data_IF_630388511816
#
_entry.id   IF_630388511816
#
_cell.length_a   1.000
_cell.length_b   1.000
_cell.length_c   1.000
_cell.angle_alpha   90.00
_cell.angle_beta   90.00
_cell.angle_gamma   90.00
#
_symmetry.space_group_name_H-M   'P 1'
#
loop_
_entity.id
_entity.type
_entity.pdbx_description
1 polymer ?
#
# COMPACT_ATOMS: atom_id res chain seq x y z
N UNK A 1 0.25 -12.89 5.67
CA UNK A 1 -0.43 -13.33 4.06
C UNK A 1 -1.12 -12.10 4.28
N UNK A 2 -1.42 -11.58 3.07
CA UNK A 2 -2.29 -10.21 2.03
C UNK A 2 -2.95 -10.63 0.99
N UNK A 3 -4.25 -10.28 0.99
CA UNK A 3 -4.83 -10.28 -0.25
C UNK A 3 -5.33 -9.39 -0.64
N UNK A 4 -5.49 -8.19 -1.70
CA UNK A 4 -5.47 -7.36 -2.36
C UNK A 4 -5.77 -7.71 -3.87
N UNK A 5 -7.07 -7.21 -4.41
CA UNK A 5 -7.64 -6.92 -5.50
C UNK A 5 -8.19 -5.87 -6.18
N UNK A 6 -7.59 -5.78 -7.67
CA UNK A 6 -7.67 -4.43 -8.01
C UNK A 6 -8.82 -4.89 -9.79
N UNK A 7 -9.76 -4.98 -10.23
CA UNK A 7 -10.04 -5.13 -11.21
C UNK A 7 -10.66 -3.69 -12.03
N UNK A 8 -10.44 -3.78 -13.31
CA UNK A 8 -10.95 -2.52 -13.96
C UNK A 8 -12.18 -2.77 -14.48
N UNK A 9 -13.38 -2.76 -14.44
CA UNK A 9 -14.52 -2.59 -15.13
C UNK A 9 -14.97 -1.47 -16.05
N UNK A 10 -15.90 -1.51 -17.38
CA UNK A 10 -16.49 -0.60 -17.64
C UNK A 10 -16.75 0.62 -17.30
N UNK A 11 -17.29 0.67 -16.29
CA UNK A 11 -17.80 1.65 -15.24
C UNK A 11 -17.05 2.31 -14.77
N UNK A 12 -15.68 1.48 -14.15
CA UNK A 12 -15.10 1.85 -12.86
C UNK A 12 -14.08 1.16 -12.85
N UNK A 13 -13.11 1.57 -11.64
CA UNK A 13 -12.12 0.36 -10.86
C UNK A 13 -12.62 0.10 -9.34
N UNK A 14 -12.57 -0.82 -9.38
CA UNK A 14 -13.08 -1.76 -7.93
C UNK A 14 -11.97 -2.08 -7.24
N UNK A 15 -11.49 -2.09 -5.52
CA UNK A 15 -10.44 -1.67 -4.62
C UNK A 15 -11.13 -2.82 -3.90
N UNK A 16 -10.62 -4.04 -3.30
CA UNK A 16 -10.73 -4.91 -2.05
C UNK A 16 -9.28 -5.49 -1.36
N UNK A 17 -9.66 -5.62 -0.25
CA UNK A 17 -8.25 -6.20 0.38
C UNK A 17 -8.83 -6.87 1.83
N UNK A 18 -8.03 -7.54 2.28
CA UNK A 18 -8.49 -8.74 3.03
C UNK A 18 -8.16 -7.30 4.66
N UNK A 19 -8.61 -7.72 5.60
CA UNK A 19 -8.13 -7.01 7.02
C UNK A 19 -7.71 -7.68 8.22
N UNK A 20 -7.05 -8.75 7.64
CA UNK A 20 -6.20 -9.77 9.03
C UNK A 20 -4.89 -9.38 8.39
N UNK A 21 -4.41 -8.86 9.81
CA UNK A 21 -2.78 -8.79 10.08
C UNK A 21 -2.50 -9.96 10.78
N UNK A 22 -1.25 -10.86 10.24
CA UNK A 22 -0.98 -11.61 11.00
C UNK A 22 0.62 -11.24 11.69
N UNK A 23 1.22 -11.49 12.17
CA UNK A 23 3.00 -11.59 12.92
C UNK A 23 3.32 -12.87 13.51
N UNK A 24 4.21 -12.87 13.51
CA UNK A 24 5.71 -13.85 13.64
C UNK A 24 5.97 -13.52 15.22
N UNK A 25 5.71 -14.00 16.10
CA UNK A 25 6.60 -14.32 17.15
C UNK A 25 7.84 -15.11 17.44
N UNK A 26 9.45 -14.56 17.48
CA UNK A 26 10.04 -15.19 17.96
C UNK A 26 10.59 -14.90 19.29
N UNK A 27 11.31 -16.20 19.74
CA UNK A 27 11.80 -16.18 21.36
C UNK A 27 12.49 -17.69 21.75
N UNK A 28 12.69 -17.63 22.62
CA UNK A 28 13.17 -18.62 23.47
C UNK A 28 12.12 -19.30 24.71
N UNK A 29 12.32 -20.57 24.65
CA UNK A 29 11.55 -21.84 25.58
C UNK A 29 12.46 -21.63 26.58
N UNK A 30 11.39 -21.91 28.07
CA UNK A 30 12.64 -22.01 29.29
C UNK A 30 13.88 -22.75 29.10
N UNK A 31 13.96 -23.68 28.57
CA UNK A 31 14.56 -25.06 28.29
C UNK A 31 15.85 -23.93 27.18
N UNK A 32 15.45 -23.30 26.58
CA UNK A 32 16.66 -22.24 26.03
C UNK A 32 16.24 -22.48 24.20
N UNK A 33 15.11 -23.16 24.10
CA UNK A 33 15.19 -23.72 22.49
C UNK A 33 14.39 -22.96 21.79
N UNK A 34 15.08 -22.25 20.40
CA UNK A 34 14.43 -21.11 19.72
C UNK A 34 13.04 -21.84 19.33
N UNK A 35 11.71 -21.01 18.65
CA UNK A 35 10.54 -21.04 18.66
C UNK A 35 9.91 -19.61 17.80
N UNK A 36 9.02 -20.10 16.91
CA UNK A 36 8.67 -19.24 16.05
C UNK A 36 7.38 -19.05 15.80
N UNK A 37 6.46 -18.99 16.39
CA UNK A 37 5.01 -18.84 15.91
C UNK A 37 4.85 -17.70 14.88
N UNK A 38 3.74 -18.29 13.81
CA UNK A 38 2.49 -16.97 13.26
C UNK A 38 1.20 -16.91 14.04
N UNK A 39 1.08 -15.92 14.39
CA UNK A 39 -0.62 -15.70 15.38
C UNK A 39 -1.15 -14.06 14.34
N UNK A 40 -2.92 -14.29 14.87
CA UNK A 40 -3.11 -13.08 14.57
C UNK A 40 -2.93 -12.17 15.56
N UNK A 41 -2.49 -10.95 15.09
CA UNK A 41 -2.42 -9.42 15.88
C UNK A 41 -3.64 -8.76 16.06
N UNK A 42 -4.36 -8.72 14.39
CA UNK A 42 -4.93 -7.60 14.41
C UNK A 42 -6.50 -8.68 13.21
N UNK A 43 -8.01 -8.87 13.16
CA UNK A 43 -8.70 -8.93 12.09
C UNK A 43 -9.49 -7.54 11.53
N UNK A 44 -9.09 -6.72 12.05
CA UNK A 44 -9.73 -5.18 11.91
C UNK A 44 -8.71 -4.02 10.92
N UNK A 45 -7.39 -4.43 10.46
CA UNK A 45 -6.69 -3.52 10.08
C UNK A 45 -7.16 -3.28 8.19
N UNK A 46 -7.37 -2.07 8.14
CA UNK A 46 -7.66 -1.07 6.95
C UNK A 46 -6.33 -1.03 6.14
N UNK A 47 -6.30 -1.95 4.39
CA UNK A 47 -5.53 -2.08 3.86
C UNK A 47 -5.92 -1.30 2.51
N UNK A 48 -6.65 -0.58 2.23
CA UNK A 48 -7.36 0.44 1.41
C UNK A 48 -7.54 1.72 1.60
N UNK A 49 -7.20 2.39 1.27
CA UNK A 49 -7.22 4.05 1.58
C UNK A 49 -7.85 4.90 0.89
N UNK A 50 -8.57 6.15 0.67
CA UNK A 50 -9.26 7.18 0.02
C UNK A 50 -8.43 7.87 0.24
N UNK A 51 -7.47 8.95 -0.70
CA UNK A 51 -6.80 9.58 -0.69
C UNK A 51 -7.98 10.93 -1.34
N UNK A 52 -8.36 11.28 -0.13
CA UNK A 52 -10.20 12.32 -1.10
C UNK A 52 -9.57 13.57 -1.71
N UNK A 53 -8.73 14.57 -1.16
CA UNK A 53 -8.26 15.26 -2.05
C UNK A 53 -8.09 14.99 -3.94
N UNK A 54 -7.44 13.89 -3.92
CA UNK A 54 -6.84 13.70 -5.16
C UNK A 54 -7.76 12.46 -5.95
N UNK A 55 -8.60 12.04 -5.45
CA UNK A 55 -9.50 10.86 -5.72
C UNK A 55 -8.74 9.64 -6.58
N UNK A 56 -7.77 9.17 -5.14
CA UNK A 56 -7.31 8.13 -5.58
C UNK A 56 -6.85 7.45 -4.40
N UNK A 57 -7.49 5.55 -4.91
CA UNK A 57 -7.28 4.60 -4.06
C UNK A 57 -5.83 4.07 -4.02
N UNK A 58 -5.47 3.68 -2.84
CA UNK A 58 -4.11 3.02 -2.31
C UNK A 58 -4.56 1.67 -1.68
N UNK A 59 -4.07 0.60 -2.19
CA UNK A 59 -3.81 -0.77 -0.99
C UNK A 59 -2.17 -0.82 -0.93
N UNK A 60 -2.72 -1.47 0.55
CA UNK A 60 -1.01 -1.62 0.35
C UNK A 60 -1.05 -3.69 1.02
N UNK A 61 0.02 -3.75 0.95
CA UNK A 61 0.65 -5.43 1.15
C UNK A 61 1.98 -6.09 1.20
N UNK A 62 2.32 -6.80 1.68
CA UNK A 62 3.42 -7.19 2.28
C UNK A 62 4.03 -7.10 3.63
N UNK A 63 4.99 -6.48 3.77
CA UNK A 63 5.39 -5.77 5.18
C UNK A 63 3.99 -4.63 5.67
N UNK A 64 3.43 -5.28 6.95
CA UNK A 64 2.33 -4.49 7.71
C UNK A 64 2.72 -3.94 8.60
N UNK A 65 3.74 -3.86 9.36
CA UNK A 65 4.50 -3.36 10.47
C UNK A 65 5.88 -2.87 10.36
N UNK A 66 5.93 -1.59 9.89
CA UNK A 66 7.48 -0.96 9.65
C UNK A 66 8.07 -0.66 11.21
N UNK A 67 8.79 -0.75 11.61
CA UNK A 67 10.19 -0.60 13.01
C UNK A 67 8.40 -0.93 14.36
N UNK A 68 7.50 -1.87 14.23
CA UNK A 68 5.94 -2.22 15.18
C UNK A 68 5.30 -1.29 14.97
N UNK A 69 4.94 0.25 13.80
CA UNK A 69 4.26 0.84 13.65
C UNK A 69 3.26 -0.03 11.89
N UNK A 70 2.46 0.31 12.17
CA UNK A 70 1.16 -0.06 11.17
C UNK A 70 1.29 0.65 10.07
N UNK A 71 1.62 0.31 8.61
CA UNK A 71 1.34 0.42 7.51
C UNK A 71 -0.01 1.70 7.12
N UNK A 72 -0.80 1.56 7.90
CA UNK A 72 -1.78 2.59 7.52
C UNK A 72 -1.43 4.12 8.50
N UNK A 73 -0.69 4.11 9.93
CA UNK A 73 -0.48 5.15 10.44
C UNK A 73 0.98 6.13 9.39
N UNK A 74 1.69 5.58 8.46
CA UNK A 74 2.30 5.94 7.97
C UNK A 74 1.95 6.66 6.59
N UNK A 75 0.84 5.89 5.48
CA UNK A 75 -0.27 6.22 4.76
C UNK A 75 -0.76 7.35 5.09
N UNK A 76 -0.63 7.75 6.44
CA UNK A 76 -1.74 8.61 6.91
C UNK A 76 -0.81 9.66 7.01
N UNK A 77 0.16 9.96 7.47
CA UNK A 77 1.48 10.78 7.83
C UNK A 77 1.88 11.14 5.93
N UNK A 78 2.09 10.15 5.18
CA UNK A 78 2.16 10.43 3.70
C UNK A 78 1.05 11.24 3.28
N UNK A 79 0.05 11.16 3.52
CA UNK A 79 -1.25 12.10 2.66
C UNK A 79 -1.00 13.41 3.50
N UNK A 80 -0.70 13.43 5.09
CA UNK A 80 -0.44 14.63 5.34
C UNK A 80 0.64 15.56 4.59
N UNK A 81 1.72 14.84 4.81
CA UNK A 81 3.30 15.44 5.12
C UNK A 81 3.79 15.31 3.69
N UNK A 82 3.20 14.71 2.53
CA UNK A 82 3.90 14.38 1.36
C UNK A 82 2.93 14.40 0.05
N UNK A 83 2.29 14.43 0.10
CA UNK A 83 0.87 15.16 -0.87
C UNK A 83 0.66 16.92 -0.89
N UNK A 84 0.31 17.42 -2.08
CA UNK A 84 -0.22 18.14 -2.49
C UNK A 84 -1.77 18.71 -3.43
N UNK A 85 -2.44 19.50 -3.29
CA UNK A 85 -3.48 19.74 -3.91
C UNK A 85 -3.40 19.54 -5.36
N UNK A 86 -2.41 19.46 -6.02
CA UNK A 86 -1.62 19.35 -7.77
C UNK A 86 -1.42 18.03 -7.68
N UNK A 87 -1.14 17.01 -6.51
CA UNK A 87 -0.96 15.53 -7.14
C UNK A 87 -1.96 14.71 -7.84
N UNK A 88 -1.98 13.77 -8.31
CA UNK A 88 -2.70 12.78 -9.30
C UNK A 88 -2.10 11.46 -9.19
N UNK A 89 -3.10 10.66 -9.77
CA UNK A 89 -2.86 9.01 -9.52
C UNK A 89 -1.87 8.83 -10.43
N UNK A 90 -0.74 10.03 -11.63
CA UNK A 90 0.40 9.49 -12.31
C UNK A 90 1.38 9.97 -11.39
N UNK A 91 1.21 11.02 -10.52
CA UNK A 91 2.50 11.27 -9.55
C UNK A 91 2.50 11.19 -8.16
N UNK A 92 1.45 10.50 -7.52
CA UNK A 92 1.44 9.83 -6.28
C UNK A 92 2.20 8.36 -5.94
N UNK A 93 2.38 7.55 -7.12
CA UNK A 93 2.90 6.08 -7.08
C UNK A 93 4.17 6.29 -6.47
N UNK A 94 5.30 7.38 -7.20
CA UNK A 94 6.44 7.51 -7.02
C UNK A 94 7.03 8.43 -6.00
N UNK A 95 5.75 9.24 -5.77
CA UNK A 95 6.25 9.91 -4.18
C UNK A 95 5.68 9.50 -3.30
N UNK A 96 4.96 8.13 -3.18
CA UNK A 96 4.66 7.15 -2.48
C UNK A 96 5.67 6.60 -1.90
N UNK A 97 6.66 5.34 -2.94
CA UNK A 97 7.73 4.79 -3.02
C UNK A 97 9.02 5.61 -2.11
N UNK A 98 9.35 6.71 -3.19
CA UNK A 98 10.18 7.96 -2.29
C UNK A 98 10.19 8.32 -0.68
N UNK A 99 8.86 8.44 -0.21
CA UNK A 99 8.53 8.66 1.23
C UNK A 99 8.30 7.40 1.50
N UNK A 100 8.30 6.31 1.61
CA UNK A 100 8.82 4.98 1.91
C UNK A 100 10.16 4.65 2.63
N UNK A 101 11.18 5.37 0.80
CA UNK A 101 12.45 4.46 1.11
C UNK A 101 13.33 5.71 1.71
N UNK A 102 12.57 6.43 2.08
CA UNK A 102 13.44 7.80 2.99
C UNK A 102 14.05 7.32 4.30
N UNK A 103 13.26 5.96 4.64
CA UNK A 103 13.11 5.57 6.41
C UNK A 103 12.97 4.24 6.23
N UNK A 104 12.92 3.28 5.47
CA UNK A 104 12.59 1.92 5.15
C UNK A 104 12.86 1.63 3.45
N UNK A 105 14.42 1.55 3.02
CA UNK A 105 14.58 1.56 1.54
C UNK A 105 14.59 -0.12 1.05
N UNK A 106 14.77 -0.82 1.87
CA UNK A 106 14.54 -2.24 2.27
C UNK A 106 13.40 -2.83 2.50
N UNK A 107 11.76 -1.95 2.92
CA UNK A 107 10.74 -2.51 3.56
C UNK A 107 10.16 -3.40 2.10
N UNK A 108 9.70 -4.46 2.14
CA UNK A 108 9.07 -5.48 1.29
C UNK A 108 7.09 -4.77 1.54
N UNK A 109 7.25 -3.62 1.45
CA UNK A 109 5.84 -2.87 1.15
C UNK A 109 5.70 -2.60 -0.22
N UNK A 110 4.93 -3.19 -0.53
CA UNK A 110 3.94 -3.20 -2.10
C UNK A 110 2.54 -2.39 -1.94
N UNK A 111 2.47 -1.42 -3.25
CA UNK A 111 0.90 -0.59 -3.12
C UNK A 111 0.74 -0.89 -4.40
N UNK A 112 -1.19 -1.01 -4.68
CA UNK A 112 -1.37 -1.18 -5.76
C UNK A 112 -2.00 0.85 -5.50
N UNK A 113 -1.88 1.47 -6.23
CA UNK A 113 -2.25 3.00 -6.68
C UNK A 113 -3.02 2.84 -7.83
N UNK A 114 -4.58 3.39 -7.89
CA UNK A 114 -5.22 3.83 -8.56
C UNK A 114 -6.43 4.49 -8.58
N UNK A 115 -6.93 5.19 -10.02
CA UNK A 115 -7.36 6.45 -10.29
C UNK A 115 -7.66 7.09 -11.32
N UNK A 116 -8.71 8.01 -11.43
CA UNK A 116 -8.63 8.53 -13.04
C UNK A 116 -7.72 9.84 -12.86
N UNK A 117 -7.10 10.03 -14.31
CA UNK A 117 -7.01 11.33 -14.28
C UNK A 117 -7.11 12.00 -16.12
N UNK A 118 -7.56 13.58 -15.64
CA UNK A 118 -9.07 13.85 -16.64
C UNK A 118 -7.30 14.20 -17.70
N UNK A 119 -7.72 13.93 -18.94
CA UNK A 119 -6.78 14.13 -20.27
C UNK A 119 -7.88 14.64 -21.66
N UNK A 120 -7.63 15.76 -21.97
CA UNK A 120 -9.31 16.87 -22.17
C UNK A 120 -10.17 16.01 -21.78
N UNK A 121 -11.31 15.53 -22.96
CA UNK A 121 -12.47 15.35 -22.30
C UNK A 121 -12.84 14.20 -21.94
N UNK A 122 -11.50 13.38 -21.87
CA UNK A 122 -11.32 11.71 -21.08
C UNK A 122 -11.47 11.96 -19.77
N UNK A 123 -11.76 11.06 -19.17
CA UNK A 123 -11.38 10.10 -17.61
C UNK A 123 -10.56 8.89 -17.92
N UNK A 124 -9.33 9.11 -17.88
CA UNK A 124 -8.90 8.25 -17.95
C UNK A 124 -8.50 7.14 -16.99
N UNK A 125 -8.16 5.78 -16.89
CA UNK A 125 -7.93 4.85 -15.45
C UNK A 125 -6.58 4.90 -15.40
N UNK A 126 -5.71 4.69 -14.42
CA UNK A 126 -4.40 4.44 -14.21
C UNK A 126 -4.76 3.10 -13.07
N UNK A 127 -3.96 2.66 -13.34
CA UNK A 127 -3.62 1.29 -12.31
C UNK A 127 -2.13 1.05 -12.30
N UNK A 128 -1.10 1.30 -10.80
CA UNK A 128 -0.10 1.59 -10.48
C UNK A 128 0.04 -0.01 -9.60
N UNK A 129 1.23 -0.46 -10.17
CA UNK A 129 1.35 -1.76 -8.70
C UNK A 129 2.92 -0.89 -8.91
N UNK A 130 2.96 -0.75 -7.04
CA UNK A 130 4.54 0.23 -6.37
C UNK A 130 5.08 -0.75 -5.67
N UNK A 131 6.38 -1.11 -5.62
CA UNK A 131 7.12 -1.69 -4.33
C UNK A 131 8.60 -1.11 -3.85
N UNK A 132 8.47 -0.85 -2.44
CA UNK A 132 9.65 -0.13 -1.96
C UNK A 132 10.72 -0.79 -2.15
N UNK A 133 11.13 -1.71 -1.30
CA UNK A 133 12.42 -2.74 -1.24
C UNK A 133 12.84 -2.55 -3.10
N UNK A 134 11.90 -2.80 -3.94
CA UNK A 134 12.33 -2.92 -5.60
C UNK A 134 12.57 -2.12 -6.15
N UNK A 135 12.12 -0.69 -5.51
CA UNK A 135 11.79 0.41 -6.32
C UNK A 135 11.08 0.71 -7.59
N UNK A 136 10.50 0.37 -7.42
CA UNK A 136 9.32 -0.16 -8.99
C UNK A 136 8.28 0.67 -8.88
N UNK A 137 7.88 1.22 -9.89
CA UNK A 137 6.60 1.89 -10.32
C UNK A 137 6.27 1.88 -11.75
N UNK A 138 5.33 0.82 -11.74
CA UNK A 138 4.47 0.33 -13.01
C UNK A 138 2.86 0.43 -13.08
N UNK A 139 2.76 1.26 -14.48
CA UNK A 139 1.27 0.91 -14.76
C UNK A 139 1.12 -0.16 -15.34
N UNK A 140 -0.51 -1.33 -14.83
CA UNK A 140 -0.79 -2.91 -14.74
C UNK A 140 -1.61 -2.31 -16.27
N UNK A 141 -2.36 -1.24 -16.39
CA UNK A 141 -3.56 -1.65 -16.95
C UNK A 141 -3.14 -0.59 -18.60
N UNK A 142 -2.30 -0.94 -19.38
CA UNK A 142 -1.82 -1.03 -20.33
C UNK A 142 -1.68 -1.85 -21.19
N UNK A 143 -2.26 -1.72 -22.42
CA UNK A 143 -2.15 -3.02 -23.41
C UNK A 143 -0.86 -3.94 -23.91
#
# INVERSE_FOLDING_TARGET
MTLVVITYVPEGIVMASDSRQSVTIEGKTPEGKDFKVETVNSDAVMKTHLLEKQQVGVSNHGQDLLNGVPMGSYIKRFIEEGLVSADDVTSIPKKLVQYFRKSFPDADAGFYVAGYKKEGKASIPYVYHCHVAKNTVERKNTK
#
